data_IF_237900472754
#
_entry.id   IF_237900472754
#
_cell.length_a   1.000
_cell.length_b   1.000
_cell.length_c   1.000
_cell.angle_alpha   90.00
_cell.angle_beta   90.00
_cell.angle_gamma   90.00
#
_symmetry.space_group_name_H-M   'P 1'
#
loop_
_entity.id
_entity.type
_entity.pdbx_description
1 polymer ?
#
# COMPACT_ATOMS: atom_id res chain seq x y z
N UNK A 1 6.92 -5.82 6.89
CA UNK A 1 7.00 -5.29 5.31
C UNK A 1 5.91 -5.62 3.93
N UNK A 2 4.46 -5.50 4.64
CA UNK A 2 3.40 -6.08 4.20
C UNK A 2 3.18 -5.04 2.87
N UNK A 3 3.43 -3.82 2.78
CA UNK A 3 2.87 -2.49 1.98
C UNK A 3 4.29 -1.81 1.69
N UNK A 4 5.48 -2.31 2.39
CA UNK A 4 6.94 -1.88 1.83
C UNK A 4 7.63 -2.47 1.14
N UNK A 5 7.98 -3.59 1.09
CA UNK A 5 8.20 -4.77 -0.04
C UNK A 5 8.37 -3.99 -1.42
N UNK A 6 9.00 -3.73 -2.58
CA UNK A 6 8.63 -3.30 -3.89
C UNK A 6 8.52 -1.92 -3.52
N UNK A 7 8.25 -1.33 -2.97
CA UNK A 7 7.85 0.30 -2.11
C UNK A 7 9.02 1.13 -1.91
N UNK A 8 9.71 0.85 -0.49
CA UNK A 8 10.34 1.35 0.02
C UNK A 8 12.11 0.78 -0.02
N UNK A 9 13.14 1.64 0.87
CA UNK A 9 14.42 1.14 0.32
C UNK A 9 15.05 1.37 -1.14
N UNK A 10 16.18 1.49 -1.22
CA UNK A 10 17.01 1.83 -1.96
C UNK A 10 16.95 0.15 -2.92
N UNK A 11 16.96 -0.39 -2.77
CA UNK A 11 16.48 -1.54 -3.37
C UNK A 11 15.10 -2.23 -3.19
N UNK A 12 14.40 -1.81 -2.71
CA UNK A 12 12.76 -2.17 -2.84
C UNK A 12 12.90 -3.31 -1.97
N UNK A 13 13.93 -3.36 -1.06
CA UNK A 13 14.02 -4.58 -0.06
C UNK A 13 12.72 -3.99 1.23
N UNK A 14 12.29 -3.18 1.08
CA UNK A 14 11.27 -2.92 2.48
C UNK A 14 11.44 -1.66 3.51
N UNK A 15 10.72 -1.26 4.54
CA UNK A 15 11.02 -0.51 5.34
C UNK A 15 12.47 -0.64 6.23
N UNK A 16 12.26 -2.14 6.57
CA UNK A 16 14.19 -1.68 7.62
C UNK A 16 15.24 -1.30 5.86
N UNK A 17 15.47 -2.10 5.11
CA UNK A 17 15.99 -1.64 4.04
C UNK A 17 16.15 -0.01 4.27
N UNK A 18 15.12 0.38 4.09
CA UNK A 18 15.10 2.40 4.04
C UNK A 18 15.37 2.97 5.54
N UNK A 19 15.50 2.22 6.15
CA UNK A 19 15.65 2.73 7.43
C UNK A 19 17.29 2.23 8.06
N UNK A 20 17.96 0.98 7.21
CA UNK A 20 18.97 0.77 7.80
C UNK A 20 19.08 -0.25 8.62
N UNK A 21 18.20 -0.26 8.87
CA UNK A 21 17.95 -1.42 10.06
C UNK A 21 17.67 -3.31 9.54
N UNK A 22 18.35 -4.34 10.49
CA UNK A 22 18.32 -5.81 10.20
C UNK A 22 17.56 -6.08 11.43
N UNK A 23 16.41 -6.40 11.38
CA UNK A 23 15.57 -7.38 12.24
C UNK A 23 15.76 -8.55 12.64
N UNK A 24 15.51 -9.55 13.81
CA UNK A 24 15.98 -10.74 13.66
C UNK A 24 14.84 -11.54 13.13
N UNK A 25 13.18 -10.54 12.96
CA UNK A 25 12.74 -11.26 11.86
C UNK A 25 11.74 -10.66 11.16
N UNK A 26 11.97 -10.73 9.64
CA UNK A 26 11.25 -9.76 9.20
C UNK A 26 10.57 -10.29 7.83
N UNK A 27 9.38 -10.07 8.46
CA UNK A 27 7.62 -10.37 8.01
C UNK A 27 7.45 -9.88 6.63
N UNK A 28 6.95 -10.72 5.76
CA UNK A 28 6.38 -10.15 4.18
C UNK A 28 5.03 -10.52 3.59
N UNK A 29 4.70 -10.29 2.81
CA UNK A 29 2.92 -10.61 2.34
C UNK A 29 3.59 -10.98 0.49
N UNK A 30 3.85 -11.81 0.19
CA UNK A 30 3.63 -12.42 -1.43
C UNK A 30 2.36 -11.45 -2.05
N UNK A 31 1.37 -11.08 -0.93
CA UNK A 31 -0.49 -10.43 -2.19
C UNK A 31 -0.39 -9.41 -2.25
N UNK A 32 0.86 -8.71 -2.57
CA UNK A 32 0.57 -7.13 -2.55
C UNK A 32 1.48 -6.88 -3.76
N UNK A 33 2.68 -6.04 -3.65
CA UNK A 33 3.75 -6.33 -4.41
C UNK A 33 4.17 -6.96 -5.46
N UNK A 34 3.72 -8.18 -4.57
CA UNK A 34 4.78 -9.47 -5.56
C UNK A 34 3.17 -10.20 -6.67
N UNK A 35 2.15 -9.92 -6.11
CA UNK A 35 0.78 -10.85 -7.39
C UNK A 35 0.79 -11.70 -6.59
N UNK A 36 1.11 -12.30 -5.75
CA UNK A 36 1.20 -13.70 -5.19
C UNK A 36 -0.02 -14.07 -4.12
N UNK A 37 0.36 -15.29 -3.46
CA UNK A 37 -0.46 -15.61 -2.23
C UNK A 37 0.68 -16.04 -1.41
N UNK A 38 0.24 -15.91 0.24
CA UNK A 38 0.66 -15.95 0.97
C UNK A 38 1.88 -15.27 1.34
N UNK A 39 2.42 -15.56 2.54
CA UNK A 39 3.84 -14.50 3.31
C UNK A 39 4.93 -15.19 3.71
N UNK A 40 5.95 -14.43 3.74
CA UNK A 40 7.16 -15.69 4.51
C UNK A 40 7.63 -14.61 5.58
N UNK A 41 8.88 -15.35 6.43
CA UNK A 41 9.29 -15.17 7.57
C UNK A 41 10.86 -15.37 6.99
N UNK A 42 11.89 -14.14 7.29
CA UNK A 42 13.18 -14.04 7.13
C UNK A 42 13.83 -13.84 7.71
N UNK A 43 14.42 -14.76 8.50
CA UNK A 43 14.85 -14.79 9.97
C UNK A 43 16.74 -15.54 9.69
N UNK A 44 17.31 -15.73 10.78
CA UNK A 44 18.28 -16.63 11.27
C UNK A 44 17.78 -18.16 10.88
N UNK A 45 18.73 -19.36 10.54
CA UNK A 45 18.80 -20.64 10.74
C UNK A 45 17.99 -21.48 11.80
N UNK A 46 18.82 -20.80 12.97
CA UNK A 46 17.82 -21.59 14.27
C UNK A 46 16.84 -21.10 14.26
N UNK A 47 16.53 -19.84 14.12
CA UNK A 47 14.98 -18.89 14.22
C UNK A 47 14.11 -19.51 13.40
N UNK A 48 14.67 -20.05 12.20
CA UNK A 48 13.77 -20.62 10.89
C UNK A 48 13.31 -22.67 11.50
N UNK A 49 14.38 -23.29 11.47
CA UNK A 49 14.18 -24.40 12.55
C UNK A 49 13.26 -24.04 14.09
N UNK A 50 13.43 -23.70 14.42
CA UNK A 50 12.06 -22.95 15.65
C UNK A 50 10.65 -23.01 14.89
N UNK A 51 10.68 -22.03 13.98
CA UNK A 51 9.16 -21.16 13.45
C UNK A 51 8.72 -23.08 13.03
N UNK A 52 9.45 -23.91 12.16
CA UNK A 52 9.09 -24.92 11.36
C UNK A 52 8.79 -26.05 12.42
N UNK A 53 9.55 -26.07 13.84
CA UNK A 53 8.77 -27.24 14.60
C UNK A 53 8.15 -26.41 15.77
N UNK A 54 8.19 -25.78 16.42
CA UNK A 54 6.90 -24.60 17.04
C UNK A 54 6.42 -23.77 16.98
N UNK A 55 6.16 -23.12 15.08
CA UNK A 55 4.71 -22.63 15.20
C UNK A 55 3.64 -23.06 14.71
N UNK A 56 2.70 -22.96 15.72
CA UNK A 56 1.19 -24.12 15.60
C UNK A 56 0.64 -23.56 14.32
N UNK A 57 0.62 -22.39 14.03
CA UNK A 57 0.06 -22.11 12.57
C UNK A 57 0.90 -22.46 11.67
N UNK A 58 1.79 -22.75 11.40
CA UNK A 58 2.50 -23.03 10.47
C UNK A 58 2.43 -24.69 10.11
N UNK A 59 2.62 -24.95 11.36
CA UNK A 59 2.84 -26.72 11.75
C UNK A 59 1.30 -27.59 11.18
N UNK A 60 0.39 -26.83 11.47
CA UNK A 60 -0.76 -27.70 11.35
C UNK A 60 -1.73 -26.65 10.31
N UNK A 61 -0.66 -26.13 9.31
CA UNK A 61 -1.54 -25.12 7.94
C UNK A 61 -1.48 -25.95 6.63
N UNK A 62 -1.97 -26.41 5.83
CA UNK A 62 -1.86 -26.66 4.56
C UNK A 62 -0.77 -25.50 3.90
N UNK A 63 -0.07 -26.57 3.25
CA UNK A 63 1.06 -25.72 2.95
C UNK A 63 0.19 -24.87 1.63
N UNK A 64 1.20 -23.69 1.27
CA UNK A 64 1.00 -22.64 -0.13
C UNK A 64 0.92 -23.64 -1.38
N UNK A 65 -0.16 -23.30 -2.28
CA UNK A 65 0.43 -23.91 -3.64
C UNK A 65 1.97 -23.78 -4.32
N UNK A 66 2.04 -24.46 -4.53
CA UNK A 66 3.95 -24.91 -5.32
C UNK A 66 3.58 -23.63 -6.70
N UNK A 67 2.40 -23.53 -7.39
CA UNK A 67 2.25 -22.18 -8.51
C UNK A 67 2.31 -21.22 -7.75
N UNK A 68 1.54 -20.80 -6.79
CA UNK A 68 1.97 -19.45 -5.78
C UNK A 68 3.69 -19.23 -5.44
N UNK A 69 4.17 -20.04 -4.99
CA UNK A 69 5.62 -20.09 -4.44
C UNK A 69 6.79 -19.73 -5.44
N UNK A 70 5.93 -20.26 -6.99
CA UNK A 70 6.99 -20.51 -8.20
C UNK A 70 6.35 -18.90 -8.63
N UNK A 71 5.00 -18.23 -8.72
CA UNK A 71 4.88 -16.38 -9.14
C UNK A 71 5.57 -15.89 -8.17
N UNK A 72 5.54 -15.55 -6.99
CA UNK A 72 6.31 -15.21 -5.58
C UNK A 72 7.80 -15.22 -6.13
N UNK A 73 8.30 -16.04 -6.75
CA UNK A 73 9.67 -16.48 -6.37
C UNK A 73 10.01 -15.33 -8.05
N UNK A 74 9.63 -15.71 -9.32
CA UNK A 74 9.40 -14.82 -10.09
C UNK A 74 9.40 -13.35 -10.10
N UNK A 75 8.52 -13.00 -9.48
CA UNK A 75 8.00 -11.58 -9.46
C UNK A 75 9.08 -10.71 -8.38
N UNK A 76 9.70 -11.58 -7.40
CA UNK A 76 10.76 -11.13 -6.55
C UNK A 76 11.97 -11.22 -7.31
N UNK A 77 12.08 -11.74 -8.27
CA UNK A 77 13.62 -11.74 -9.08
C UNK A 77 13.42 -10.27 -9.93
N UNK A 78 12.40 -10.66 -10.67
CA UNK A 78 11.63 -9.91 -11.23
C UNK A 78 11.93 -7.67 -10.79
N UNK A 79 11.77 -7.68 -9.41
CA UNK A 79 11.77 -7.06 -8.32
C UNK A 79 13.08 -6.60 -8.52
N UNK A 80 13.92 -7.65 -8.21
CA UNK A 80 15.43 -7.69 -8.16
C UNK A 80 16.26 -6.72 -9.02
N UNK A 81 15.97 -7.15 -10.59
CA UNK A 81 16.46 -6.53 -11.64
C UNK A 81 15.91 -5.82 -12.72
N UNK A 82 14.47 -5.31 -12.24
CA UNK A 82 14.02 -4.50 -13.05
C UNK A 82 13.45 -3.28 -11.98
N UNK A 83 14.98 -2.45 -11.48
CA UNK A 83 14.34 -0.85 -11.25
C UNK A 83 13.28 -0.14 -11.64
N UNK A 84 13.30 -0.45 -13.49
CA UNK A 84 11.78 0.77 -13.38
C UNK A 84 10.94 0.62 -13.24
N UNK A 85 9.96 -0.52 -12.70
CA UNK A 85 8.86 -0.46 -11.86
C UNK A 85 8.82 0.36 -11.09
N UNK A 86 10.17 0.52 -10.00
CA UNK A 86 9.99 1.03 -8.98
C UNK A 86 9.75 2.26 -9.36
N UNK A 87 10.93 3.08 -10.12
CA UNK A 87 11.11 3.92 -10.52
C UNK A 87 9.74 4.99 -11.18
N UNK A 88 8.98 4.00 -11.97
CA UNK A 88 7.37 4.50 -12.59
C UNK A 88 6.92 4.54 -11.15
N UNK A 89 6.31 3.76 -10.50
CA UNK A 89 6.01 3.82 -9.02
C UNK A 89 5.88 5.04 -8.23
N UNK A 90 7.59 5.41 -8.43
CA UNK A 90 7.95 6.63 -7.51
C UNK A 90 7.33 7.66 -8.27
N UNK A 91 7.69 7.78 -9.57
CA UNK A 91 7.01 9.07 -10.41
C UNK A 91 5.12 9.50 -10.17
N UNK A 92 4.97 8.17 -10.00
CA UNK A 92 3.46 8.19 -10.14
C UNK A 92 3.30 8.87 -8.95
N UNK A 93 3.92 8.34 -7.28
CA UNK A 93 3.73 8.36 -6.28
C UNK A 93 3.67 10.32 -6.19
N UNK A 94 4.59 10.59 -6.81
CA UNK A 94 5.46 12.27 -6.85
C UNK A 94 3.98 13.11 -7.32
N UNK A 95 3.96 12.76 -8.59
CA UNK A 95 2.75 13.44 -9.63
C UNK A 95 1.36 13.24 -8.59
N UNK A 96 1.13 12.28 -8.09
CA UNK A 96 -0.37 11.73 -7.21
C UNK A 96 -0.24 12.74 -5.69
N UNK A 97 0.89 12.83 -5.24
CA UNK A 97 1.10 13.40 -4.12
C UNK A 97 0.68 15.32 -4.65
N UNK A 98 1.58 15.63 -5.82
CA UNK A 98 1.19 16.74 -6.03
C UNK A 98 0.04 17.55 -6.47
N UNK A 99 -0.68 16.48 -6.97
CA UNK A 99 -1.93 16.67 -7.25
C UNK A 99 -3.45 16.81 -5.98
N UNK A 100 -2.97 16.28 -5.16
CA UNK A 100 -3.52 16.39 -3.90
C UNK A 100 -3.13 17.56 -3.18
N UNK A 101 -1.61 18.21 -3.19
CA UNK A 101 -1.36 19.45 -2.63
C UNK A 101 -2.24 20.52 -3.30
N UNK A 102 -2.34 20.09 -5.07
CA UNK A 102 -3.26 21.39 -5.17
C UNK A 102 -4.93 21.64 -5.02
N UNK A 103 -4.93 20.37 -4.20
CA UNK A 103 -6.69 20.80 -3.52
C UNK A 103 -6.40 21.39 -2.03
N UNK A 104 -5.19 21.96 -1.26
CA UNK A 104 -4.84 21.96 -0.29
C UNK A 104 -4.47 21.00 0.70
N UNK A 105 -4.44 20.10 -0.35
CA UNK A 105 -4.09 18.59 1.13
C UNK A 105 -2.87 18.44 1.22
N UNK A 106 -2.37 18.26 2.34
CA UNK A 106 -0.70 18.13 2.61
C UNK A 106 -0.36 16.83 2.18
N UNK A 107 -0.55 16.32 1.20
CA UNK A 107 0.08 15.32 0.73
C UNK A 107 1.71 15.02 0.64
N UNK A 108 1.79 13.96 1.52
CA UNK A 108 3.24 13.48 0.90
C UNK A 108 3.58 12.15 0.23
N UNK A 109 4.75 12.63 -0.83
CA UNK A 109 5.30 10.84 -1.27
C UNK A 109 5.80 10.18 -0.57
N UNK A 110 5.54 9.49 0.18
CA UNK A 110 6.15 8.90 1.06
C UNK A 110 5.96 7.05 1.07
N UNK A 111 4.93 6.68 0.48
CA UNK A 111 4.10 5.28 -0.13
C UNK A 111 3.14 5.16 -1.08
N UNK A 112 3.16 4.14 -1.41
CA UNK A 112 1.72 4.04 -2.71
C UNK A 112 0.19 4.66 -2.31
N UNK A 113 0.15 4.53 -0.72
CA UNK A 113 -1.06 4.78 -0.34
C UNK A 113 -1.20 6.10 0.17
N UNK A 114 -2.48 6.95 -0.07
CA UNK A 114 -2.64 7.95 0.14
C UNK A 114 -4.06 8.02 0.79
N UNK A 115 -4.35 8.36 2.24
CA UNK A 115 -5.16 8.24 2.78
C UNK A 115 -5.67 9.78 3.01
N UNK A 116 -7.27 10.17 2.14
CA UNK A 116 -8.43 11.29 2.21
C UNK A 116 -9.01 11.35 3.24
N UNK A 117 -8.90 11.95 4.43
CA UNK A 117 -9.52 11.87 5.71
C UNK A 117 -11.05 12.51 5.61
N UNK A 118 -12.41 12.22 5.40
CA UNK A 118 -13.57 12.98 5.59
C UNK A 118 -14.27 12.57 6.78
N UNK A 119 -13.78 11.68 7.91
CA UNK A 119 -14.55 12.08 9.04
C UNK A 119 -15.31 10.95 9.11
N UNK A 120 -16.65 11.37 8.53
CA UNK A 120 -18.06 10.06 8.52
C UNK A 120 -17.86 8.86 7.92
N UNK A 121 -18.59 7.58 7.99
CA UNK A 121 -18.54 6.79 7.29
C UNK A 121 -19.50 7.23 6.35
N UNK A 122 -20.91 7.53 6.36
CA UNK A 122 -21.16 8.40 5.41
C UNK A 122 -20.67 9.11 3.93
N UNK A 123 -19.84 10.24 4.81
CA UNK A 123 -19.07 11.16 3.81
C UNK A 123 -18.50 10.24 2.95
N UNK A 124 -17.52 9.56 3.54
CA UNK A 124 -16.50 8.18 2.74
C UNK A 124 -16.92 7.41 1.79
N UNK A 125 -18.70 7.06 2.41
CA UNK A 125 -19.11 6.13 1.26
C UNK A 125 -19.62 6.96 -0.03
N UNK A 126 -20.09 7.53 0.48
CA UNK A 126 -20.92 8.89 -0.62
C UNK A 126 -19.83 9.78 -1.98
N UNK A 127 -18.91 10.19 -1.07
CA UNK A 127 -17.39 9.81 -2.42
C UNK A 127 -16.62 8.81 -2.46
N UNK A 128 -16.59 7.88 -2.39
CA UNK A 128 -15.95 6.53 -2.66
C UNK A 128 -17.42 5.97 -4.53
N UNK A 129 -18.68 6.21 -3.93
CA UNK A 129 -19.38 5.89 -4.73
C UNK A 129 -19.55 7.08 -6.16
N UNK A 130 -19.18 8.06 -5.56
CA UNK A 130 -18.68 9.47 -6.36
C UNK A 130 -17.92 9.57 -7.18
N UNK A 131 -16.88 9.02 -6.76
CA UNK A 131 -15.67 8.85 -7.34
C UNK A 131 -15.65 7.09 -8.75
N UNK A 132 -16.23 6.90 -7.87
CA UNK A 132 -16.51 5.21 -8.66
C UNK A 132 -17.69 6.11 -9.72
N UNK A 133 -18.49 6.38 -10.03
CA UNK A 133 -19.12 6.98 -11.04
C UNK A 133 -18.48 7.79 -12.37
N UNK A 134 -17.52 8.56 -11.69
CA UNK A 134 -15.94 9.20 -12.29
C UNK A 134 -15.03 7.89 -13.32
N UNK A 135 -15.48 6.91 -12.90
CA UNK A 135 -14.31 6.14 -13.02
C UNK A 135 -13.26 5.81 -12.41
N UNK A 136 -13.35 6.28 -11.04
CA UNK A 136 -12.43 6.23 -10.40
C UNK A 136 -12.17 5.38 -8.80
N UNK A 137 -11.67 3.83 -8.75
CA UNK A 137 -11.83 3.41 -7.70
C UNK A 137 -11.48 3.58 -6.47
N UNK A 138 -11.69 4.51 -5.24
CA UNK A 138 -11.30 4.73 -4.05
C UNK A 138 -11.98 4.10 -3.42
N UNK A 139 -11.65 3.33 -1.73
CA UNK A 139 -11.80 2.86 -1.18
C UNK A 139 -12.67 3.54 0.23
N UNK A 140 -13.90 3.46 0.70
CA UNK A 140 -13.97 4.20 1.97
C UNK A 140 -13.67 3.01 2.89
N UNK A 141 -12.75 3.63 3.84
CA UNK A 141 -12.41 2.74 5.00
C UNK A 141 -12.86 3.62 5.81
N UNK A 142 -13.57 3.00 6.62
CA UNK A 142 -14.52 3.08 7.92
C UNK A 142 -14.34 2.28 9.40
N UNK A 143 -14.98 2.77 10.54
CA UNK A 143 -14.58 1.73 11.92
C UNK A 143 -15.04 0.38 11.60
N UNK A 144 -14.63 -0.31 11.85
CA UNK A 144 -13.87 -0.24 13.11
C UNK A 144 -12.12 -0.60 12.87
N UNK A 145 -11.57 -0.36 11.14
CA UNK A 145 -10.61 -0.82 10.15
C UNK A 145 -9.90 1.45 10.99
N UNK A 146 -10.43 1.76 11.01
CA UNK A 146 -9.88 3.21 11.15
C UNK A 146 -10.94 3.96 12.54
N UNK A 147 -10.23 4.80 13.58
CA UNK A 147 -10.58 5.28 14.55
C UNK A 147 -12.16 6.27 14.42
N UNK A 148 -13.07 6.04 14.84
CA UNK A 148 -14.19 7.04 14.84
C UNK A 148 -13.76 8.78 14.84
N UNK A 149 -14.48 9.01 13.26
CA UNK A 149 -14.23 10.60 13.03
C UNK A 149 -13.14 10.41 12.43
N UNK A 150 -12.67 9.23 11.76
CA UNK A 150 -10.97 8.90 11.02
C UNK A 150 -11.88 8.34 9.62
N UNK A 151 -12.81 8.41 9.35
CA UNK A 151 -13.19 7.81 7.96
C UNK A 151 -12.74 8.14 6.63
N UNK A 152 -12.23 7.39 6.01
CA UNK A 152 -11.27 8.08 4.71
C UNK A 152 -11.78 7.63 3.63
N UNK A 153 -11.15 8.43 2.33
CA UNK A 153 -10.84 7.51 1.16
C UNK A 153 -9.74 7.11 1.04
N UNK A 154 -8.99 5.63 0.64
CA UNK A 154 -8.10 5.31 0.52
C UNK A 154 -7.61 5.16 -0.79
N UNK A 155 -6.75 5.53 -1.35
CA UNK A 155 -5.58 5.74 -3.03
C UNK A 155 -4.74 4.92 -2.89
N UNK A 156 -4.59 3.55 -3.64
CA UNK A 156 -3.36 3.38 -3.52
C UNK A 156 -2.78 3.32 -5.55
N UNK A 157 -1.78 3.90 -5.31
CA UNK A 157 -0.73 4.21 -6.73
C UNK A 157 -0.17 2.95 -7.22
N UNK A 158 0.25 2.83 -8.34
CA UNK A 158 0.65 1.40 -8.80
C UNK A 158 1.43 1.76 -9.78
N UNK A 159 2.69 1.29 -10.47
CA UNK A 159 3.47 1.48 -11.15
C UNK A 159 2.85 1.67 -12.70
N UNK A 160 1.81 0.44 -12.41
CA UNK A 160 0.79 0.30 -14.17
C UNK A 160 0.10 1.73 -14.38
N UNK A 161 -0.14 2.20 -13.46
CA UNK A 161 -0.63 3.92 -13.72
C UNK A 161 -0.53 4.65 -14.84
N UNK A 162 -1.00 4.97 -15.83
CA UNK A 162 -0.73 6.05 -16.78
C UNK A 162 -0.81 7.12 -16.41
N UNK A 163 -0.44 8.59 -17.21
CA UNK A 163 -0.64 9.61 -16.92
C UNK A 163 -1.98 10.32 -16.99
N UNK A 164 -2.85 9.74 -17.60
CA UNK A 164 -3.67 9.96 -18.24
C UNK A 164 -4.95 10.03 -16.99
N UNK A 165 -4.37 8.35 -16.43
CA UNK A 165 -5.15 7.62 -14.82
C UNK A 165 -5.40 8.54 -13.61
N UNK A 166 -4.16 8.81 -13.84
CA UNK A 166 -3.61 9.80 -12.44
C UNK A 166 -4.13 11.51 -12.51
N UNK A 167 -4.46 12.10 -14.04
CA UNK A 167 -5.02 12.88 -14.57
C UNK A 167 -6.90 12.94 -14.23
N UNK A 168 -6.98 11.96 -14.83
CA UNK A 168 -8.75 11.61 -14.33
C UNK A 168 -9.35 11.17 -13.13
N UNK A 169 -8.14 10.66 -11.93
CA UNK A 169 -8.72 10.62 -10.99
C UNK A 169 -8.19 11.98 -9.61
N UNK A 170 -7.53 12.65 -10.84
CA UNK A 170 -7.63 14.39 -10.25
C UNK A 170 -8.49 15.29 -10.23
N UNK A 171 -9.23 15.11 -11.76
CA UNK A 171 -10.53 15.95 -12.04
C UNK A 171 -11.36 14.96 -11.40
N UNK A 172 -11.99 13.90 -11.10
CA UNK A 172 -12.78 13.07 -10.23
C UNK A 172 -12.58 13.49 -8.93
N UNK A 173 -11.33 13.98 -8.54
CA UNK A 173 -11.55 14.84 -7.16
C UNK A 173 -11.92 16.04 -7.11
N UNK A 174 -11.87 16.99 -8.27
CA UNK A 174 -12.43 18.51 -8.47
C UNK A 174 -13.56 18.46 -8.50
N UNK A 175 -14.36 17.04 -8.71
CA UNK A 175 -16.08 17.20 -8.95
C UNK A 175 -16.08 16.73 -7.54
N UNK A 176 -15.69 15.47 -6.76
CA UNK A 176 -16.17 15.51 -5.64
C UNK A 176 -16.02 15.90 -4.42
N UNK A 177 -14.49 16.37 -3.78
CA UNK A 177 -14.64 17.23 -2.79
C UNK A 177 -14.56 18.52 -2.50
N UNK A 178 -15.11 19.41 -3.29
CA UNK A 178 -16.37 20.50 -2.63
C UNK A 178 -17.44 20.06 -2.53
N UNK A 179 -18.05 18.76 -2.51
CA UNK A 179 -19.12 18.16 -2.33
C UNK A 179 -19.36 17.64 -0.44
N UNK A 180 -17.79 17.44 -0.34
CA UNK A 180 -17.50 16.45 0.90
C UNK A 180 -16.60 17.03 2.17
N UNK A 181 -16.96 17.67 3.53
CA UNK A 181 -16.64 18.13 4.07
C UNK A 181 -15.46 17.30 4.40
N UNK A 182 -14.30 18.14 3.78
CA UNK A 182 -12.68 17.25 3.70
C UNK A 182 -12.39 18.05 5.40
N UNK A 183 -11.88 17.00 6.15
CA UNK A 183 -11.20 17.52 7.46
C UNK A 183 -10.10 17.48 8.00
N UNK A 184 -9.44 16.85 7.25
CA UNK A 184 -7.93 17.00 6.74
C UNK A 184 -6.96 15.93 5.79
N UNK A 185 -5.68 16.00 5.17
CA UNK A 185 -5.29 14.88 5.00
C UNK A 185 -4.29 14.32 6.20
N UNK A 186 -5.15 13.56 7.22
CA UNK A 186 -3.79 12.85 7.86
C UNK A 186 -3.42 11.52 6.85
N UNK A 187 -1.95 11.63 6.26
CA UNK A 187 -0.99 10.63 5.76
C UNK A 187 -1.18 10.18 7.06
N UNK A 188 -1.54 8.51 7.55
CA UNK A 188 -1.08 7.95 8.15
C UNK A 188 0.04 7.71 8.08
N UNK A 189 0.81 8.74 9.09
CA UNK A 189 2.21 8.14 9.14
C UNK A 189 2.37 6.61 10.27
N UNK A 190 2.03 5.53 9.09
CA UNK A 190 2.56 4.58 9.85
C UNK A 190 3.62 4.78 11.31
N UNK A 191 3.19 4.58 12.14
CA UNK A 191 3.95 3.98 13.47
C UNK A 191 5.19 4.96 13.38
N UNK A 192 5.48 5.74 14.48
CA UNK A 192 6.77 6.57 14.43
C UNK A 192 7.38 4.97 14.87
N UNK A 193 8.50 4.68 14.04
CA UNK A 193 9.48 3.55 14.24
C UNK A 193 10.31 3.98 15.36
#
# INVERSE_FOLDING_TARGET
EAHALGVLGPTGGGACEGAGVTPDVKLGTLSKALGSAGAFAGTSRALCDLFINQSRSFVFSTAMSPVMAWVGAAALERLRVDASLRERLWNNIRTFAAGLQHFGLPAKARSAIFSVVLGTPEAAVEASLALRRQGVLAKAIRPPTVPQGKSCLRFTVTAAHTPEHLEQAMDALAVVLPRVPVQALETFAGARL
#
